data_IF_010053307350
#
_entry.id   IF_010053307350
#
_cell.length_a   1.000
_cell.length_b   1.000
_cell.length_c   1.000
_cell.angle_alpha   90.00
_cell.angle_beta   90.00
_cell.angle_gamma   90.00
#
_symmetry.space_group_name_H-M   'P 1'
#
loop_
_entity.id
_entity.type
_entity.pdbx_description
1 polymer ?
#
# COMPACT_ATOMS: atom_id res chain seq x y z
N UNK A 1 -10.82 -21.77 14.24
CA UNK A 1 -10.22 -23.03 13.95
C UNK A 1 -10.85 -24.15 13.48
N UNK A 2 -11.67 -24.88 14.22
CA UNK A 2 -12.71 -25.92 12.82
C UNK A 2 -13.39 -25.57 11.91
N UNK A 3 -13.39 -24.69 11.53
CA UNK A 3 -14.19 -23.91 10.39
C UNK A 3 -12.75 -23.46 9.18
N UNK A 4 -11.65 -23.06 9.78
CA UNK A 4 -10.28 -23.58 8.71
C UNK A 4 -10.23 -24.64 8.36
N UNK A 5 -10.50 -25.98 9.07
CA UNK A 5 -10.22 -27.19 9.04
C UNK A 5 -11.41 -28.07 7.90
N UNK A 6 -12.02 -27.49 8.21
CA UNK A 6 -13.43 -27.76 7.34
C UNK A 6 -13.67 -27.55 5.68
N UNK A 7 -13.13 -28.63 5.09
CA UNK A 7 -12.80 -28.87 3.94
C UNK A 7 -13.85 -28.61 2.38
N UNK A 8 -14.54 -28.90 3.44
CA UNK A 8 -16.40 -29.52 2.93
C UNK A 8 -17.37 -28.09 2.85
N UNK A 9 -16.63 -27.20 3.51
CA UNK A 9 -17.91 -25.85 3.52
C UNK A 9 -16.93 -24.79 2.84
N UNK A 10 -17.46 -23.45 2.02
CA UNK A 10 -16.53 -22.41 1.93
C UNK A 10 -16.13 -21.74 3.07
N UNK A 11 -15.24 -20.83 2.91
CA UNK A 11 -15.13 -19.90 4.30
C UNK A 11 -15.88 -18.87 4.25
N UNK A 12 -16.75 -18.45 5.62
CA UNK A 12 -16.88 -17.94 5.79
C UNK A 12 -16.71 -16.36 6.73
N UNK A 13 -16.74 -15.15 5.96
CA UNK A 13 -16.30 -14.23 6.46
C UNK A 13 -16.71 -14.13 8.09
N UNK A 14 -17.34 -14.18 8.69
CA UNK A 14 -18.07 -13.59 9.68
C UNK A 14 -17.33 -14.98 10.86
N UNK A 15 -17.39 -16.34 10.14
CA UNK A 15 -16.15 -17.27 10.95
C UNK A 15 -15.10 -17.09 10.88
N UNK A 16 -14.07 -16.13 10.41
CA UNK A 16 -12.64 -15.84 9.61
C UNK A 16 -12.79 -14.31 11.07
N UNK A 17 -13.18 -13.51 10.95
CA UNK A 17 -13.54 -12.40 11.79
C UNK A 17 -13.36 -13.04 13.40
N UNK A 18 -14.01 -13.57 13.48
CA UNK A 18 -13.85 -14.49 14.62
C UNK A 18 -12.46 -14.86 15.49
N UNK A 19 -11.64 -14.81 14.52
CA UNK A 19 -9.85 -14.50 14.72
C UNK A 19 -9.08 -13.73 15.21
N UNK A 20 -9.88 -12.33 15.05
CA UNK A 20 -9.50 -11.23 15.32
C UNK A 20 -8.61 -10.68 16.65
N UNK A 21 -8.04 -10.44 17.09
CA UNK A 21 -7.41 -10.04 18.24
C UNK A 21 -6.54 -11.37 19.24
N UNK A 22 -6.08 -12.44 18.20
CA UNK A 22 -5.40 -13.52 18.87
C UNK A 22 -4.81 -13.45 20.49
N UNK A 23 -4.96 -14.47 21.42
CA UNK A 23 -4.01 -14.27 21.91
C UNK A 23 -2.52 -15.31 21.71
N UNK A 24 -1.81 -14.94 22.70
CA UNK A 24 -0.77 -15.60 22.11
C UNK A 24 -0.42 -17.31 22.40
N UNK A 25 -1.58 -17.66 22.73
CA UNK A 25 -2.15 -19.19 22.66
C UNK A 25 -2.85 -19.61 21.33
N UNK A 26 -3.89 -18.40 21.14
CA UNK A 26 -4.63 -18.35 20.06
C UNK A 26 -3.70 -18.48 18.69
N UNK A 27 -2.87 -18.08 18.43
CA UNK A 27 -1.87 -17.30 17.60
C UNK A 27 -1.21 -18.81 17.40
N UNK A 28 -0.86 -19.27 18.54
CA UNK A 28 -0.22 -20.78 18.73
C UNK A 28 -1.26 -21.70 18.09
N UNK A 29 -2.06 -21.83 18.24
CA UNK A 29 -3.07 -23.09 17.95
C UNK A 29 -3.35 -22.36 16.70
N UNK A 30 -3.42 -21.21 16.31
CA UNK A 30 -3.55 -20.69 14.55
C UNK A 30 -2.21 -21.82 13.74
N UNK A 31 -1.22 -21.28 14.23
CA UNK A 31 -0.13 -22.29 13.51
C UNK A 31 -0.03 -23.49 13.74
N UNK A 32 -0.50 -24.12 14.43
CA UNK A 32 -0.56 -25.71 14.42
C UNK A 32 -1.77 -26.14 13.48
N UNK A 33 -2.86 -25.75 13.24
CA UNK A 33 -3.79 -26.10 12.30
C UNK A 33 -3.06 -25.46 10.88
N UNK A 34 -2.76 -24.51 10.65
CA UNK A 34 -2.61 -23.34 9.73
C UNK A 34 -1.11 -24.73 8.67
N UNK A 35 -0.56 -25.71 9.40
CA UNK A 35 0.61 -26.19 9.36
C UNK A 35 -0.47 -27.23 8.75
N UNK A 36 -1.20 -27.75 8.81
CA UNK A 36 -1.63 -29.00 8.08
C UNK A 36 -2.52 -28.76 7.13
N UNK A 37 -3.50 -27.44 6.84
CA UNK A 37 -4.21 -27.19 5.72
C UNK A 37 -3.39 -27.23 4.89
N UNK A 38 -3.99 -27.74 3.37
CA UNK A 38 -3.62 -28.53 2.19
C UNK A 38 -3.78 -26.50 1.48
N UNK A 39 -2.29 -26.80 1.14
CA UNK A 39 -2.16 -25.06 -0.08
C UNK A 39 -3.23 -24.31 -0.47
N UNK A 40 -4.34 -24.71 -1.46
CA UNK A 40 -5.03 -23.98 -1.80
C UNK A 40 -6.18 -23.10 -0.66
N UNK A 41 -6.55 -24.10 0.35
CA UNK A 41 -7.11 -23.64 1.90
C UNK A 41 -6.30 -22.55 2.23
N UNK A 42 -5.08 -22.47 2.56
CA UNK A 42 -4.13 -21.53 2.96
C UNK A 42 -4.12 -20.29 1.96
N UNK A 43 -3.69 -20.51 1.00
CA UNK A 43 -3.97 -19.42 0.14
C UNK A 43 -5.50 -19.08 -0.25
N UNK A 44 -6.74 -19.16 -0.37
CA UNK A 44 -8.50 -19.34 0.17
C UNK A 44 -8.43 -18.42 1.52
N UNK A 45 -7.56 -18.80 2.76
CA UNK A 45 -7.81 -18.06 3.78
C UNK A 45 -7.38 -17.27 3.92
N UNK A 46 -5.79 -17.06 3.64
CA UNK A 46 -5.04 -15.94 3.63
C UNK A 46 -5.72 -14.61 2.80
N UNK A 47 -6.61 -14.66 1.79
CA UNK A 47 -7.18 -13.56 1.22
C UNK A 47 -8.05 -13.05 1.77
N UNK A 48 -9.42 -13.76 1.98
CA UNK A 48 -10.08 -13.79 3.09
C UNK A 48 -9.66 -12.99 4.58
N UNK A 49 -8.53 -13.50 4.62
CA UNK A 49 -7.75 -12.56 6.14
C UNK A 49 -7.35 -11.01 5.62
N UNK A 50 -7.00 -10.72 4.51
CA UNK A 50 -6.29 -9.40 4.13
C UNK A 50 -7.81 -8.72 3.63
N UNK A 51 -8.83 -9.10 2.92
CA UNK A 51 -9.87 -8.61 2.36
C UNK A 51 -10.67 -8.11 3.42
N UNK A 52 -10.75 -9.33 4.96
CA UNK A 52 -11.73 -8.61 5.90
C UNK A 52 -11.15 -7.36 6.88
N UNK A 53 -9.57 -7.49 6.53
CA UNK A 53 -8.66 -6.29 7.20
C UNK A 53 -8.82 -4.90 6.71
N UNK A 54 -8.69 -5.17 5.57
CA UNK A 54 -9.11 -3.81 4.43
C UNK A 54 -10.20 -3.08 4.97
N UNK A 55 -11.15 -4.08 4.74
CA UNK A 55 -12.75 -3.71 5.06
C UNK A 55 -13.02 -2.90 6.13
N UNK A 56 -12.59 -3.82 7.58
CA UNK A 56 -12.66 -3.40 8.85
C UNK A 56 -11.94 -3.52 9.89
N UNK A 57 -11.13 -1.73 10.19
CA UNK A 57 -10.94 -0.66 11.12
C UNK A 57 -10.67 -1.64 12.47
N UNK A 58 -11.93 -2.44 12.80
CA UNK A 58 -11.85 -3.04 14.19
C UNK A 58 -11.15 -4.58 14.53
N UNK A 59 -10.70 -4.87 13.42
CA UNK A 59 -10.05 -6.01 12.54
C UNK A 59 -8.64 -6.36 13.04
N UNK A 60 -8.10 -6.97 13.92
CA UNK A 60 -6.32 -7.47 14.45
C UNK A 60 -5.98 -8.59 13.98
N UNK A 61 -5.68 -8.89 12.80
CA UNK A 61 -5.04 -10.11 12.71
C UNK A 61 -3.44 -10.27 12.45
N UNK A 62 -2.38 -9.19 13.06
CA UNK A 62 -1.43 -9.43 13.23
C UNK A 62 -0.44 -10.68 13.32
N UNK A 63 -0.86 -10.94 14.35
CA UNK A 63 -0.33 -12.54 15.05
C UNK A 63 -0.74 -13.52 13.92
N UNK A 64 -1.43 -13.93 13.20
CA UNK A 64 -1.84 -14.65 12.06
C UNK A 64 -0.98 -14.52 10.74
N UNK A 65 -0.83 -13.33 10.39
CA UNK A 65 0.23 -12.64 9.12
C UNK A 65 1.35 -13.06 9.32
N UNK A 66 1.84 -12.73 10.71
CA UNK A 66 3.08 -13.22 11.18
C UNK A 66 3.72 -14.27 10.88
N UNK A 67 2.43 -15.45 11.68
CA UNK A 67 2.65 -16.78 11.40
C UNK A 67 2.73 -17.39 9.76
N UNK A 68 2.23 -16.60 9.29
CA UNK A 68 1.81 -17.04 7.99
C UNK A 68 3.06 -16.37 7.24
N UNK A 69 3.81 -15.65 7.53
CA UNK A 69 5.23 -15.19 6.96
C UNK A 69 6.31 -16.38 6.72
N UNK A 70 6.10 -17.36 7.17
CA UNK A 70 7.02 -18.77 7.15
C UNK A 70 6.60 -19.79 6.20
N UNK A 71 4.81 -19.80 5.59
CA UNK A 71 3.80 -20.09 4.86
C UNK A 71 5.19 -21.28 3.62
N UNK A 72 5.01 -21.89 3.23
CA UNK A 72 5.47 -22.56 1.96
C UNK A 72 4.99 -21.79 0.64
N UNK A 73 3.88 -21.66 0.37
CA UNK A 73 3.64 -20.93 -0.68
C UNK A 73 4.12 -19.27 -0.70
N UNK A 74 4.57 -18.78 -1.70
CA UNK A 74 4.95 -17.72 -1.76
C UNK A 74 3.70 -16.67 -1.86
N UNK A 75 2.63 -17.06 -2.51
CA UNK A 75 1.47 -16.40 -2.38
C UNK A 75 0.93 -15.68 -1.13
N UNK A 76 0.63 -16.87 -0.07
CA UNK A 76 0.66 -17.03 1.34
C UNK A 76 1.40 -15.48 1.57
N UNK A 77 2.81 -15.66 1.82
CA UNK A 77 4.21 -15.10 2.42
C UNK A 77 3.72 -13.28 1.68
N UNK A 78 3.49 -13.73 0.63
CA UNK A 78 3.10 -11.99 0.20
C UNK A 78 2.25 -11.27 0.61
N UNK A 79 0.41 -11.92 0.72
CA UNK A 79 -0.51 -11.49 1.31
C UNK A 79 -0.26 -11.63 2.76
N UNK A 80 0.46 -11.76 3.50
CA UNK A 80 0.76 -11.81 4.84
C UNK A 80 1.72 -10.77 5.04
N UNK A 81 2.75 -10.42 4.43
CA UNK A 81 2.87 -8.84 4.00
C UNK A 81 2.09 -7.92 3.96
N UNK A 82 1.56 -8.30 3.09
CA UNK A 82 -0.03 -6.85 2.92
C UNK A 82 -0.58 -6.81 3.82
N UNK A 83 -1.06 -7.60 4.51
CA UNK A 83 -2.19 -7.75 5.79
C UNK A 83 -1.20 -7.32 6.67
N UNK A 84 -0.28 -6.86 6.67
CA UNK A 84 0.74 -6.54 8.01
C UNK A 84 0.86 -4.95 7.76
N UNK A 85 0.31 -4.38 7.43
CA UNK A 85 0.02 -2.97 7.04
C UNK A 85 -0.09 -1.72 8.13
N UNK A 86 -1.08 -2.82 9.06
CA UNK A 86 -1.40 -1.78 10.66
C UNK A 86 -0.11 -2.17 11.71
N UNK A 87 0.63 -3.23 11.34
CA UNK A 87 1.39 -3.66 12.43
C UNK A 87 3.03 -2.53 12.38
N UNK A 88 3.10 -1.37 13.51
CA UNK A 88 3.84 -0.84 13.65
C UNK A 88 5.05 -0.80 14.01
N UNK A 89 4.68 -2.43 14.44
CA UNK A 89 6.37 -2.61 15.61
C UNK A 89 7.55 -2.83 14.84
N UNK A 90 8.97 -2.14 15.37
CA UNK A 90 10.34 -2.60 14.63
C UNK A 90 10.48 -4.23 14.41
N UNK A 91 10.39 -4.95 14.95
CA UNK A 91 10.87 -6.56 14.74
C UNK A 91 10.13 -7.04 13.29
N UNK A 92 9.12 -6.08 12.95
CA UNK A 92 8.65 -6.38 11.82
C UNK A 92 9.60 -5.96 10.38
N UNK A 93 10.02 -4.72 10.61
CA UNK A 93 11.25 -3.62 9.85
C UNK A 93 12.14 -5.10 9.92
N UNK A 94 12.68 -5.40 10.45
CA UNK A 94 13.84 -6.40 11.02
C UNK A 94 13.56 -7.59 10.21
N UNK A 95 12.21 -8.08 10.17
CA UNK A 95 11.91 -9.44 9.24
C UNK A 95 11.44 -9.12 8.16
N UNK A 96 10.76 -7.80 7.34
CA UNK A 96 10.79 -7.89 6.18
C UNK A 96 12.40 -7.23 5.72
N UNK A 97 13.53 -6.77 6.57
CA UNK A 97 14.44 -6.63 5.80
C UNK A 97 15.26 -7.85 5.32
N UNK A 98 14.89 -9.32 6.49
CA UNK A 98 15.58 -10.43 6.35
C UNK A 98 14.70 -10.78 4.84
N UNK A 99 13.48 -11.04 5.20
CA UNK A 99 12.71 -11.30 4.03
C UNK A 99 13.23 -11.18 2.24
N UNK A 100 13.36 -9.49 2.56
CA UNK A 100 14.02 -8.87 1.38
C UNK A 100 15.10 -9.59 0.90
N UNK A 101 16.12 -10.02 1.39
CA UNK A 101 17.43 -10.46 1.23
C UNK A 101 17.32 -11.96 1.07
N UNK A 102 16.33 -12.59 1.49
CA UNK A 102 16.63 -14.43 1.47
C UNK A 102 15.78 -15.14 0.87
N UNK A 103 14.18 -14.57 0.59
CA UNK A 103 13.04 -14.86 0.22
C UNK A 103 13.37 -15.63 -1.66
N UNK A 104 12.99 -16.61 -1.98
CA UNK A 104 13.35 -17.12 -3.07
C UNK A 104 12.22 -16.90 -3.69
N UNK A 105 11.07 -15.56 -3.57
CA UNK A 105 10.22 -15.47 -4.56
C UNK A 105 10.60 -13.60 -4.58
N UNK A 106 10.47 -13.31 -6.11
CA UNK A 106 10.55 -11.97 -6.41
C UNK A 106 9.41 -11.26 -5.77
N UNK A 107 8.05 -11.98 -5.91
CA UNK A 107 6.92 -11.18 -5.49
C UNK A 107 7.14 -11.23 -4.01
N UNK A 108 7.51 -11.88 -2.99
CA UNK A 108 7.28 -11.62 -1.33
C UNK A 108 8.45 -10.83 -1.34
N UNK A 109 9.99 -10.52 -2.22
CA UNK A 109 10.71 -9.64 -1.92
C UNK A 109 10.36 -8.28 -2.67
N UNK A 110 9.29 -8.47 -3.43
CA UNK A 110 8.92 -6.91 -3.78
C UNK A 110 8.34 -6.47 -2.87
N UNK A 111 7.36 -7.17 -2.56
CA UNK A 111 5.83 -7.12 -1.36
C UNK A 111 6.66 -6.37 -0.09
N UNK A 112 7.86 -7.23 0.37
CA UNK A 112 9.05 -6.19 1.86
C UNK A 112 9.52 -5.27 1.51
N UNK A 113 10.26 -5.35 0.05
CA UNK A 113 10.30 -3.52 -0.46
C UNK A 113 9.49 -2.40 -0.41
N UNK A 114 8.06 -3.06 -0.84
CA UNK A 114 7.08 -1.65 -0.48
C UNK A 114 6.58 -1.62 0.63
N UNK A 115 6.83 -2.76 1.74
CA UNK A 115 6.25 -2.37 3.30
C UNK A 115 7.30 -1.65 4.25
N UNK A 116 8.65 -2.21 3.61
CA UNK A 116 9.90 -1.05 4.08
C UNK A 116 9.40 0.48 3.50
N UNK A 117 8.70 1.20 3.03
CA UNK A 117 8.82 2.27 2.74
C UNK A 117 8.04 3.13 3.53
N UNK A 118 7.48 2.51 4.60
CA UNK A 118 6.55 3.13 5.31
C UNK A 118 7.37 3.61 6.80
N UNK A 119 8.58 2.50 7.12
CA UNK A 119 9.81 3.27 7.88
C UNK A 119 10.33 3.92 7.59
N UNK A 120 10.69 4.17 6.34
CA UNK A 120 11.76 4.78 5.13
C UNK A 120 10.94 6.43 5.58
N UNK A 121 10.04 6.50 5.04
CA UNK A 121 8.58 7.88 5.66
C UNK A 121 9.05 7.92 6.93
N UNK A 122 8.50 7.29 7.93
CA UNK A 122 9.24 7.44 9.65
C UNK A 122 10.76 8.13 9.76
N UNK A 123 11.60 7.50 9.15
CA UNK A 123 12.30 8.08 9.01
C UNK A 123 12.90 9.14 8.73
N UNK A 124 12.42 10.12 7.59
CA UNK A 124 12.35 10.80 7.25
C UNK A 124 11.47 11.90 8.02
N UNK A 125 10.30 11.53 8.63
CA UNK A 125 9.68 12.35 9.57
C UNK A 125 10.36 12.21 11.05
N UNK A 126 11.25 12.03 11.10
CA UNK A 126 12.05 11.57 12.65
C UNK A 126 11.46 11.42 13.48
N UNK A 127 10.64 10.58 13.29
CA UNK A 127 9.71 9.50 14.27
C UNK A 127 10.90 8.33 14.67
N UNK A 128 11.36 7.65 13.89
CA UNK A 128 11.79 6.40 13.37
C UNK A 128 13.79 6.94 14.00
N UNK A 129 13.90 5.98 15.15
CA UNK A 129 15.65 6.35 15.66
C UNK A 129 16.17 6.42 14.48
N UNK A 130 17.86 7.36 14.28
CA UNK A 130 18.70 7.67 12.59
C UNK A 130 19.52 6.20 12.61
N UNK A 131 19.41 5.19 13.66
CA UNK A 131 19.93 4.29 13.32
C UNK A 131 19.28 2.97 12.80
N UNK A 132 18.03 2.89 13.20
CA UNK A 132 17.15 2.16 12.41
C UNK A 132 16.82 2.50 11.30
N UNK A 133 16.48 4.02 10.91
CA UNK A 133 16.17 4.44 9.34
C UNK A 133 17.93 4.25 8.86
N UNK A 134 18.40 4.58 8.86
CA UNK A 134 19.96 3.65 8.15
C UNK A 134 19.83 2.58 8.11
N UNK A 135 19.73 1.69 9.24
CA UNK A 135 19.91 0.05 8.45
C UNK A 135 19.09 -0.09 7.54
N UNK A 136 17.34 0.68 7.46
CA UNK A 136 17.07 -0.11 6.49
C UNK A 136 17.01 0.60 4.71
N UNK A 137 17.37 2.01 5.04
CA UNK A 137 18.13 2.47 4.12
C UNK A 137 19.72 1.71 3.28
N UNK A 138 20.34 1.20 3.89
CA UNK A 138 21.65 0.52 3.88
C UNK A 138 20.75 -1.16 3.13
N UNK A 139 19.76 -1.87 4.01
CA UNK A 139 19.74 -3.11 3.00
C UNK A 139 18.81 -3.07 1.66
N UNK A 140 18.18 -1.24 1.55
CA UNK A 140 17.19 -1.22 0.19
C UNK A 140 18.16 -0.25 -0.60
N UNK A 141 19.63 0.09 -0.71
CA UNK A 141 20.79 0.78 -1.33
C UNK A 141 21.46 -0.62 -1.40
N UNK A 142 21.61 -1.17 -1.18
CA UNK A 142 22.31 -2.96 -1.66
C UNK A 142 20.96 -3.58 -2.63
N UNK A 143 20.26 -3.48 -2.63
CA UNK A 143 19.11 -3.73 -3.16
C UNK A 143 19.19 -3.55 -4.70
N UNK A 144 18.98 -2.09 -4.09
CA UNK A 144 19.17 -1.41 -6.01
C UNK A 144 20.68 -1.29 -6.60
N UNK A 145 21.56 -1.78 -5.55
CA UNK A 145 22.96 -1.97 -6.11
C UNK A 145 23.55 -3.31 -6.76
N UNK A 146 22.45 -4.16 -6.38
CA UNK A 146 22.66 -5.58 -6.96
C UNK A 146 22.77 -5.80 -8.48
N UNK A 147 23.58 -6.30 -9.48
CA UNK A 147 22.75 -6.20 -10.72
C UNK A 147 22.48 -7.46 -10.99
N UNK A 148 21.71 -8.61 -10.38
CA UNK A 148 21.59 -9.63 -10.76
C UNK A 148 19.84 -9.60 -9.85
N UNK A 149 19.53 -8.90 -8.74
CA UNK A 149 18.42 -8.90 -8.70
C UNK A 149 17.05 -8.29 -9.94
N UNK A 150 15.93 -8.68 -9.63
CA UNK A 150 15.09 -8.61 -9.99
C UNK A 150 14.41 -7.51 -10.14
N UNK A 151 14.19 -6.86 -11.38
CA UNK A 151 13.91 -5.84 -11.58
C UNK A 151 12.65 -5.09 -11.17
N UNK A 152 11.76 -6.19 -10.70
CA UNK A 152 10.76 -5.77 -9.84
C UNK A 152 11.10 -5.47 -8.24
N UNK A 153 12.08 -6.14 -7.98
CA UNK A 153 12.45 -5.90 -6.44
C UNK A 153 13.12 -4.70 -6.29
N UNK A 154 14.08 -4.27 -7.19
CA UNK A 154 14.85 -3.61 -7.51
C UNK A 154 13.47 -1.89 -8.16
N UNK A 155 12.63 -1.74 -8.67
CA UNK A 155 11.30 -0.69 -8.42
C UNK A 155 10.77 -0.04 -7.26
N UNK A 156 10.63 -1.59 -6.43
CA UNK A 156 10.01 -1.51 -4.87
C UNK A 156 10.98 -0.98 -4.09
N UNK A 157 12.05 -1.30 -4.27
CA UNK A 157 13.00 -0.36 -3.16
C UNK A 157 13.64 1.14 -3.60
N UNK A 158 13.50 1.21 -5.10
CA UNK A 158 13.35 2.83 -5.27
C UNK A 158 12.38 3.52 -4.75
N UNK A 159 11.26 2.99 -4.81
CA UNK A 159 9.99 3.75 -4.55
C UNK A 159 10.06 3.81 -3.28
N UNK A 160 10.36 2.99 -2.48
CA UNK A 160 10.66 2.76 -0.86
C UNK A 160 11.22 4.07 -0.29
N UNK A 161 12.68 3.99 -1.09
CA UNK A 161 13.68 4.75 -0.84
C UNK A 161 13.25 6.78 -1.21
N UNK A 162 12.33 6.43 -1.90
CA UNK A 162 11.90 8.10 -2.92
C UNK A 162 11.49 8.73 -1.40
N UNK A 163 10.80 8.84 -0.17
CA UNK A 163 10.79 9.70 1.08
C UNK A 163 12.57 10.63 1.20
N UNK A 164 13.15 9.89 0.72
CA UNK A 164 14.66 10.49 1.28
C UNK A 164 14.96 10.99 -0.29
N UNK A 165 15.55 12.48 0.15
CA UNK A 165 15.84 13.51 -0.49
C UNK A 165 17.43 13.93 -0.39
N UNK A 166 18.10 12.96 -1.14
CA UNK A 166 19.66 13.24 -1.53
C UNK A 166 20.16 12.97 -2.88
N UNK A 167 20.83 12.98 -3.51
CA UNK A 167 21.75 12.79 -4.68
C UNK A 167 22.04 11.41 -5.02
N UNK A 168 22.10 10.64 -3.95
CA UNK A 168 21.94 8.83 -4.46
C UNK A 168 20.77 8.44 -5.01
N UNK A 169 19.41 8.97 -4.11
CA UNK A 169 18.40 8.82 -4.23
C UNK A 169 17.58 9.41 -5.80
N UNK A 170 18.01 10.62 -6.10
CA UNK A 170 17.98 11.54 -7.50
C UNK A 170 18.27 10.57 -8.88
N UNK A 171 19.63 9.97 -8.46
CA UNK A 171 20.57 9.24 -9.60
C UNK A 171 20.06 7.99 -9.25
N UNK A 172 19.11 6.94 -8.69
CA UNK A 172 18.35 5.95 -8.75
C UNK A 172 17.39 6.18 -9.39
N UNK A 173 16.62 7.07 -9.34
CA UNK A 173 15.64 7.35 -9.64
C UNK A 173 15.47 7.96 -11.08
N UNK A 174 16.57 8.61 -11.38
CA UNK A 174 16.75 8.97 -12.78
C UNK A 174 17.21 7.55 -13.77
N UNK A 175 17.58 6.45 -13.11
CA UNK A 175 18.97 5.44 -13.86
C UNK A 175 17.41 4.83 -14.14
N UNK A 176 16.51 4.15 -13.13
CA UNK A 176 15.22 3.79 -13.39
C UNK A 176 14.35 4.38 -14.68
N UNK A 177 14.77 5.62 -14.29
CA UNK A 177 13.47 6.14 -15.57
C UNK A 177 14.48 5.89 -17.59
N UNK A 178 15.32 6.19 -17.16
CA UNK A 178 15.59 5.92 -18.50
C UNK A 178 15.86 4.31 -18.48
N UNK A 179 15.47 3.28 -17.94
CA UNK A 179 15.42 1.86 -18.86
C UNK A 179 14.31 2.07 -19.62
N UNK A 180 14.04 0.59 -20.40
CA UNK A 180 13.19 1.08 -21.44
C UNK A 180 11.82 0.04 -21.37
N UNK A 181 11.65 -0.13 -20.01
CA UNK A 181 10.50 -0.79 -19.59
C UNK A 181 9.44 0.10 -18.93
N UNK A 182 8.24 0.14 -19.22
CA UNK A 182 7.53 0.47 -18.99
C UNK A 182 7.10 0.93 -17.39
N UNK A 183 6.94 -0.34 -16.73
CA UNK A 183 7.01 -0.74 -15.58
C UNK A 183 7.75 0.34 -14.53
N UNK A 184 9.44 0.37 -15.33
CA UNK A 184 10.23 0.97 -14.99
C UNK A 184 10.43 2.82 -15.02
N UNK A 185 9.86 3.26 -15.59
CA UNK A 185 9.49 4.56 -16.15
C UNK A 185 8.12 4.95 -15.29
N UNK A 186 7.21 3.90 -14.77
CA UNK A 186 6.06 4.15 -14.22
C UNK A 186 6.63 4.49 -12.72
N UNK A 187 7.42 3.70 -11.80
CA UNK A 187 8.27 3.25 -10.51
C UNK A 187 8.89 4.44 -10.84
N UNK A 188 9.83 5.06 -11.33
CA UNK A 188 10.70 6.20 -11.50
C UNK A 188 9.19 7.50 -11.12
N UNK A 189 8.51 7.54 -11.86
CA UNK A 189 7.56 8.92 -11.93
C UNK A 189 7.14 9.32 -10.43
N UNK A 190 6.38 7.65 -10.05
CA UNK A 190 6.36 7.83 -8.69
C UNK A 190 7.28 8.27 -7.81
N UNK A 191 8.25 7.87 -8.05
CA UNK A 191 9.80 8.02 -7.25
C UNK A 191 9.94 9.45 -7.16
N UNK A 192 9.33 10.34 -8.52
CA UNK A 192 9.84 11.66 -8.86
C UNK A 192 8.66 12.79 -7.97
N UNK A 193 7.56 11.76 -7.73
CA UNK A 193 6.44 12.59 -6.94
C UNK A 193 6.77 12.69 -5.48
N UNK A 194 7.12 11.46 -5.16
CA UNK A 194 7.38 11.27 -3.61
C UNK A 194 8.56 12.42 -3.04
N UNK A 195 9.94 12.17 -4.29
CA UNK A 195 11.07 12.58 -3.91
C UNK A 195 10.95 14.26 -3.49
N UNK A 196 9.82 14.57 -4.86
CA UNK A 196 9.45 16.50 -4.84
C UNK A 196 10.28 16.86 -5.10
N UNK A 197 12.14 16.52 -5.55
CA UNK A 197 12.52 17.70 -5.51
C UNK A 197 12.23 18.62 -7.53
N UNK A 198 12.18 19.82 -7.31
CA UNK A 198 12.87 20.63 -8.10
C UNK A 198 12.89 20.39 -9.51
N UNK A 199 14.21 19.60 -9.75
CA UNK A 199 14.70 18.79 -11.05
C UNK A 199 13.95 17.90 -11.67
N UNK A 200 13.01 17.65 -10.93
CA UNK A 200 11.92 16.65 -11.98
C UNK A 200 10.75 17.07 -12.37
N UNK A 201 10.63 18.41 -12.39
CA UNK A 201 9.43 19.31 -12.45
C UNK A 201 9.11 19.07 -13.81
N UNK A 202 10.51 19.29 -14.64
CA UNK A 202 10.23 18.87 -16.61
C UNK A 202 9.48 17.75 -16.86
N UNK A 203 10.52 17.08 -16.24
CA UNK A 203 10.25 15.56 -16.45
C UNK A 203 8.80 15.35 -16.66
N UNK A 204 8.33 15.06 -15.10
CA UNK A 204 6.93 14.74 -15.19
C UNK A 204 6.04 15.51 -15.71
N UNK A 205 6.17 16.78 -16.11
CA UNK A 205 4.95 17.99 -16.98
C UNK A 205 5.16 17.07 -18.47
N UNK A 206 6.17 17.03 -19.11
CA UNK A 206 6.64 16.60 -20.20
C UNK A 206 5.85 15.15 -20.22
N UNK A 207 5.67 13.97 -19.40
CA UNK A 207 4.93 13.03 -19.44
C UNK A 207 3.18 13.04 -19.28
N UNK A 208 3.12 14.00 -19.27
CA UNK A 208 1.40 14.58 -19.18
C UNK A 208 1.08 14.54 -20.65
N UNK A 209 2.21 14.43 -21.69
CA UNK A 209 1.41 13.92 -22.96
C UNK A 209 1.93 12.98 -23.57
N UNK A 210 2.21 11.78 -22.45
CA UNK A 210 2.95 10.44 -23.49
C UNK A 210 1.70 9.75 -23.67
N UNK A 211 1.73 8.94 -24.85
CA UNK A 211 0.66 8.11 -25.47
C UNK A 211 0.19 7.17 -24.37
N UNK A 212 1.25 6.39 -23.97
CA UNK A 212 0.77 5.22 -22.56
C UNK A 212 -0.13 6.00 -21.48
N UNK A 213 -1.28 5.54 -21.18
CA UNK A 213 -1.92 6.26 -20.51
C UNK A 213 -1.57 6.04 -18.60
N UNK A 214 -0.96 4.37 -18.63
CA UNK A 214 0.02 4.71 -17.52
C UNK A 214 0.75 5.20 -16.90
N UNK A 215 1.79 5.79 -17.95
CA UNK A 215 2.60 7.36 -18.01
C UNK A 215 1.77 8.09 -17.69
N UNK A 216 0.86 8.73 -18.72
CA UNK A 216 0.03 9.55 -18.25
C UNK A 216 -0.80 10.08 -16.36
N UNK A 217 -1.42 9.08 -16.16
CA UNK A 217 -1.76 8.60 -14.73
C UNK A 217 -0.79 9.05 -14.06
N UNK A 218 0.57 8.34 -13.93
CA UNK A 218 1.95 8.54 -12.96
C UNK A 218 2.53 10.11 -12.81
N UNK A 219 2.23 10.53 -14.37
CA UNK A 219 2.78 11.77 -14.16
C UNK A 219 1.66 13.13 -13.64
N UNK A 220 0.42 12.64 -14.04
CA UNK A 220 -0.58 13.19 -12.83
C UNK A 220 -0.85 13.00 -11.40
N UNK A 221 -0.46 11.68 -10.98
CA UNK A 221 -0.10 11.72 -9.82
C UNK A 221 0.94 12.28 -9.30
N UNK A 222 2.20 12.07 -9.60
CA UNK A 222 3.47 13.19 -9.31
C UNK A 222 3.57 15.18 -9.52
N UNK A 223 2.83 15.50 -10.70
CA UNK A 223 2.09 16.88 -10.35
C UNK A 223 1.37 17.09 -9.02
N UNK A 224 0.16 16.10 -8.68
CA UNK A 224 -0.30 16.42 -8.02
C UNK A 224 0.52 16.49 -5.89
N UNK A 225 1.40 15.18 -5.96
CA UNK A 225 2.26 15.42 -5.10
C UNK A 225 3.28 16.26 -5.07
N UNK A 226 3.72 16.83 -5.61
CA UNK A 226 5.13 17.62 -6.02
C UNK A 226 3.92 19.25 -5.97
N UNK A 227 2.74 18.93 -6.04
CA UNK A 227 2.30 20.80 -5.93
C UNK A 227 2.42 21.50 -7.22
N UNK A 228 2.61 21.31 -8.24
CA UNK A 228 2.93 21.80 -9.52
C UNK A 228 2.05 22.36 -9.94
N UNK A 229 2.01 23.81 -9.71
CA UNK A 229 1.00 24.77 -10.23
C UNK A 229 0.84 24.95 -11.95
N UNK A 230 2.30 24.91 -12.19
CA UNK A 230 2.57 24.86 -13.64
C UNK A 230 1.46 23.96 -14.70
N UNK A 231 1.69 22.44 -14.09
CA UNK A 231 0.68 21.57 -14.78
C UNK A 231 -0.70 21.78 -14.49
N UNK A 232 -1.20 22.34 -14.22
CA UNK A 232 -2.58 22.96 -14.04
C UNK A 232 -3.06 22.95 -15.19
N UNK A 233 -2.89 23.74 -16.44
CA UNK A 233 -4.09 23.73 -17.85
C UNK A 233 -3.87 22.31 -18.53
N UNK A 234 -2.60 21.48 -18.45
CA UNK A 234 -2.76 20.14 -18.58
C UNK A 234 -3.58 19.20 -17.80
N UNK A 235 -3.51 19.67 -16.74
CA UNK A 235 -4.23 18.23 -15.78
C UNK A 235 -5.56 18.54 -16.18
N UNK A 236 -6.23 20.13 -16.09
CA UNK A 236 -7.43 20.41 -16.54
C UNK A 236 -7.51 19.71 -18.08
N UNK A 237 -6.99 19.94 -18.84
CA UNK A 237 -7.53 19.10 -20.30
C UNK A 237 -7.61 17.20 -20.01
N UNK A 238 -6.69 16.98 -19.16
CA UNK A 238 -6.52 15.23 -19.04
C UNK A 238 -7.92 15.12 -17.95
N UNK A 239 -8.82 16.02 -17.18
CA UNK A 239 -9.95 15.59 -16.84
C UNK A 239 -11.04 14.79 -17.77
N UNK A 240 -10.91 15.42 -18.87
CA UNK A 240 -11.43 14.43 -20.21
C UNK A 240 -10.35 13.68 -20.80
N UNK A 241 -9.78 12.97 -20.39
CA UNK A 241 -8.72 11.93 -21.43
C UNK A 241 -9.66 10.88 -21.32
N UNK A 242 -8.95 10.18 -22.34
CA UNK A 242 -9.78 8.79 -23.29
C UNK A 242 -10.05 7.74 -21.87
N UNK A 243 -9.30 7.33 -20.90
CA UNK A 243 -8.76 6.89 -20.12
C UNK A 243 -9.30 7.29 -19.35
N UNK A 244 -10.52 6.87 -18.10
CA UNK A 244 -11.02 7.09 -16.97
C UNK A 244 -10.05 7.59 -15.79
N UNK A 245 -8.69 6.18 -16.19
CA UNK A 245 -8.31 6.64 -14.46
C UNK A 245 -7.03 7.56 -14.69
N UNK A 246 -6.98 8.14 -15.99
CA UNK A 246 -6.20 9.17 -15.94
C UNK A 246 -6.75 10.34 -15.92
N UNK A 247 -8.38 10.31 -16.30
CA UNK A 247 -9.25 11.53 -15.68
C UNK A 247 -9.18 11.65 -14.43
N UNK A 248 -9.86 10.28 -13.38
CA UNK A 248 -9.51 10.81 -12.04
C UNK A 248 -8.64 11.31 -11.55
N UNK A 249 -7.57 10.65 -12.18
CA UNK A 249 -6.14 10.94 -10.99
C UNK A 249 -5.94 12.45 -11.75
N UNK A 250 -6.15 12.98 -12.84
CA UNK A 250 -6.04 14.49 -13.05
C UNK A 250 -6.85 15.57 -12.12
N UNK A 251 -8.08 14.97 -11.85
CA UNK A 251 -9.24 15.65 -11.24
C UNK A 251 -8.24 15.61 -9.84
N UNK A 252 -8.02 14.68 -9.08
CA UNK A 252 -7.17 14.30 -7.67
C UNK A 252 -5.82 15.23 -7.75
N UNK A 253 -5.02 15.59 -9.02
CA UNK A 253 -4.26 16.26 -9.03
C UNK A 253 -4.07 17.49 -8.94
N UNK A 254 -5.79 18.04 -9.74
CA UNK A 254 -5.81 19.67 -9.82
C UNK A 254 -6.20 19.43 -7.79
N UNK A 255 -7.00 18.97 -7.23
CA UNK A 255 -7.37 18.89 -5.46
C UNK A 255 -6.05 18.92 -4.84
N UNK A 256 -5.30 18.43 -5.08
CA UNK A 256 -3.54 18.56 -4.44
C UNK A 256 -2.92 19.55 -4.41
N UNK A 257 -2.62 20.14 -5.93
CA UNK A 257 -1.86 21.40 -6.55
C UNK A 257 -3.04 22.44 -5.25
N UNK A 258 -4.04 22.51 -5.47
CA UNK A 258 -4.87 23.39 -4.69
C UNK A 258 -4.91 25.14 -4.57
N UNK A 259 -4.23 25.34 -5.77
CA UNK A 259 -3.75 27.02 -6.21
C UNK A 259 -4.84 27.53 -6.64
N UNK A 260 -5.26 28.48 -6.41
CA UNK A 260 -6.36 29.60 -7.30
C UNK A 260 -6.20 29.18 -8.66
N UNK A 261 -5.75 28.57 -9.73
CA UNK A 261 -5.63 28.22 -10.88
C UNK A 261 -6.42 26.92 -11.02
N UNK A 262 -5.75 25.73 -10.09
CA UNK A 262 -6.27 24.53 -10.00
C UNK A 262 -8.06 24.23 -9.28
N UNK A 263 -8.14 25.59 -8.12
CA UNK A 263 -9.63 25.69 -8.21
C UNK A 263 -10.36 26.08 -8.73
N UNK A 264 -10.13 26.96 -9.95
CA UNK A 264 -10.94 27.53 -10.76
C UNK A 264 -10.79 26.55 -11.79
N UNK A 265 -10.38 25.01 -12.26
CA UNK A 265 -10.28 24.17 -13.51
C UNK A 265 -11.35 23.27 -12.93
N UNK A 266 -11.45 23.01 -11.17
CA UNK A 266 -12.23 22.01 -10.79
C UNK A 266 -13.38 22.80 -10.42
N UNK A 267 -13.80 23.94 -10.64
CA UNK A 267 -15.33 24.63 -10.83
C UNK A 267 -15.56 24.61 -11.76
N UNK A 268 -14.85 24.50 -13.26
CA UNK A 268 -15.11 24.62 -14.04
C UNK A 268 -15.91 22.95 -14.32
N UNK A 269 -15.62 21.86 -14.07
CA UNK A 269 -15.50 20.73 -13.89
C UNK A 269 -16.83 20.38 -13.28
N UNK A 270 -17.57 20.96 -12.29
CA UNK A 270 -18.86 20.30 -11.93
C UNK A 270 -19.86 21.11 -12.51
N UNK A 271 -19.47 21.78 -13.83
CA UNK A 271 -20.86 22.07 -15.23
C UNK A 271 -20.40 20.87 -16.51
N UNK A 272 -19.67 19.60 -16.05
CA UNK A 272 -19.39 19.19 -16.90
C UNK A 272 -20.46 17.75 -17.10
N UNK A 273 -20.86 17.87 -18.55
CA UNK A 273 -21.31 16.59 -18.53
C UNK A 273 -21.81 14.95 -18.14
N UNK A 274 -20.35 14.58 -17.82
CA UNK A 274 -19.79 13.18 -17.31
C UNK A 274 -20.51 13.44 -15.79
N UNK A 275 -21.14 12.64 -15.28
CA UNK A 275 -21.80 13.01 -13.65
C UNK A 275 -20.04 12.60 -12.98
N UNK A 276 -19.28 11.09 -13.26
CA UNK A 276 -18.16 10.85 -12.37
C UNK A 276 -17.21 11.83 -12.43
N UNK A 277 -17.21 12.81 -13.75
CA UNK A 277 -15.88 14.08 -13.48
C UNK A 277 -16.53 15.24 -12.75
N UNK A 278 -17.79 15.54 -12.91
CA UNK A 278 -18.51 16.49 -11.75
C UNK A 278 -18.51 16.28 -10.30
N UNK A 279 -18.55 14.54 -10.50
CA UNK A 279 -18.92 14.36 -8.61
C UNK A 279 -16.97 14.23 -8.30
N UNK A 280 -16.10 14.20 -8.93
CA UNK A 280 -14.57 13.96 -8.62
C UNK A 280 -14.35 15.20 -8.09
N UNK A 281 -14.66 16.08 -8.91
CA UNK A 281 -14.31 17.49 -8.68
C UNK A 281 -14.93 18.36 -8.04
N UNK A 282 -16.31 18.09 -7.54
CA UNK A 282 -17.14 18.06 -6.05
C UNK A 282 -16.17 17.81 -4.66
N UNK A 283 -15.72 16.28 -4.82
CA UNK A 283 -15.00 16.03 -3.83
C UNK A 283 -13.48 16.47 -3.41
N UNK A 284 -12.44 16.64 -4.75
CA UNK A 284 -11.44 17.56 -4.27
C UNK A 284 -11.82 19.13 -4.36
N UNK A 285 -12.61 19.78 -4.74
CA UNK A 285 -13.20 20.58 -3.80
C UNK A 285 -13.08 20.77 -2.22
N UNK A 286 -14.68 20.03 -2.37
CA UNK A 286 -14.66 19.85 -0.57
C UNK A 286 -13.56 19.40 0.22
N UNK A 287 -12.27 18.47 -0.48
CA UNK A 287 -11.19 18.27 0.27
C UNK A 287 -10.20 19.64 0.13
N UNK A 288 -10.41 20.41 -0.47
CA UNK A 288 -9.53 21.59 -0.45
C UNK A 288 -10.12 22.64 0.53
N UNK A 289 -11.60 22.76 0.48
CA UNK A 289 -12.16 23.16 1.71
C UNK A 289 -12.03 23.32 3.43
N UNK A 290 -11.71 21.58 3.30
CA UNK A 290 -11.80 21.06 4.85
C UNK A 290 -10.01 21.31 5.48
N UNK A 291 -9.48 21.42 4.05
CA UNK A 291 -7.38 21.06 4.76
C UNK A 291 -7.26 19.78 4.87
N UNK A 292 -8.19 19.04 4.73
CA UNK A 292 -7.64 17.41 4.95
C UNK A 292 -6.74 16.76 3.87
N UNK A 293 -6.03 16.71 3.66
CA UNK A 293 -4.92 15.89 2.61
C UNK A 293 -6.02 14.75 2.01
N UNK A 294 -5.95 14.65 0.65
CA UNK A 294 -6.47 13.12 0.53
C UNK A 294 -5.70 12.10 0.39
N UNK A 295 -4.73 12.08 1.10
CA UNK A 295 -3.33 11.51 1.87
C UNK A 295 -3.74 10.61 2.48
N UNK A 296 -4.62 10.17 3.17
CA UNK A 296 -4.80 9.12 4.67
C UNK A 296 -5.33 7.99 3.49
N UNK A 297 -5.38 7.45 2.03
CA UNK A 297 -5.62 6.85 1.51
C UNK A 297 -4.89 6.31 0.71
N UNK A 298 -3.62 6.24 0.92
CA UNK A 298 -2.18 4.83 0.39
C UNK A 298 -2.25 3.99 0.45
N UNK A 299 -3.24 3.23 -0.04
CA UNK A 299 -3.89 1.97 -0.29
C UNK A 299 -3.65 2.26 -1.91
N UNK A 300 -2.69 2.02 -2.70
CA UNK A 300 -2.66 1.98 -3.80
C UNK A 300 -2.62 0.32 -4.65
N UNK A 301 -3.50 -0.48 -4.41
CA UNK A 301 -3.42 -1.82 -4.66
C UNK A 301 -2.91 -2.41 -5.74
N UNK A 302 -1.79 -3.28 -5.64
CA UNK A 302 -0.77 -3.40 -6.48
C UNK A 302 -1.63 -3.76 -7.56
N UNK A 303 -2.48 -3.22 -8.89
CA UNK A 303 -2.68 -4.21 -10.08
C UNK A 303 -2.34 -5.25 -10.21
N UNK A 304 -1.59 -6.13 -9.62
CA UNK A 304 -0.87 -7.19 -9.91
C UNK A 304 -1.54 -8.41 -9.25
N UNK A 305 -2.77 -8.03 -8.63
CA UNK A 305 -3.63 -9.28 -7.95
C UNK A 305 -4.74 -9.15 -8.96
N UNK A 306 -4.74 -10.41 -9.67
CA UNK A 306 -5.61 -10.99 -10.68
C UNK A 306 -6.79 -11.85 -9.64
N UNK A 307 -7.46 -10.44 -9.30
CA UNK A 307 -8.44 -10.57 -8.19
C UNK A 307 -9.38 -11.69 -8.86
N UNK A 308 -9.68 -12.99 -8.63
CA UNK A 308 -10.74 -13.78 -8.96
C UNK A 308 -11.89 -13.61 -8.44
N UNK A 309 -13.04 -12.91 -9.31
CA UNK A 309 -14.11 -12.28 -8.67
C UNK A 309 -15.16 -13.42 -8.18
N UNK A 310 -15.15 -13.63 -6.41
CA UNK A 310 -15.74 -14.17 -5.55
C UNK A 310 -17.29 -13.60 -5.45
N UNK A 311 -18.31 -14.22 -6.01
CA UNK A 311 -19.76 -13.86 -6.25
C UNK A 311 -19.81 -13.54 -4.96
N UNK A 312 -20.18 -12.60 -4.30
CA UNK A 312 -20.59 -12.58 -2.60
C UNK A 312 -22.14 -12.22 -3.54
N UNK A 313 -23.12 -13.12 -3.39
CA UNK A 313 -24.25 -13.04 -3.09
C UNK A 313 -24.40 -13.07 -1.56
N UNK A 314 -25.00 -12.22 -0.50
CA UNK A 314 -25.92 -12.00 0.20
C UNK A 314 -26.17 -10.59 0.92
N UNK A 315 -26.30 -9.59 0.53
CA UNK A 315 -26.76 -9.08 1.40
C UNK A 315 -28.48 -9.75 2.02
N UNK A 316 -28.27 -9.19 2.90
CA UNK A 316 -29.49 -9.40 4.32
C UNK A 316 -29.47 -8.97 5.58
N UNK A 317 -29.70 -7.98 5.98
CA UNK A 317 -30.41 -8.15 7.10
C UNK A 317 -30.08 -8.52 8.67
N UNK A 318 -29.45 -6.97 9.80
CA UNK A 318 -29.22 -7.99 11.11
C UNK A 318 -29.16 -6.40 11.42
N UNK A 319 -30.23 -5.44 11.72
CA UNK A 319 -30.43 -4.47 12.61
C UNK A 319 -30.66 -5.10 14.18
N UNK A 320 -29.93 -4.62 15.22
CA UNK A 320 -30.45 -5.12 16.55
C UNK A 320 -28.81 -6.09 17.54
N UNK A 321 -28.00 -5.17 17.99
CA UNK A 321 -27.46 -5.65 19.31
C UNK A 321 -27.33 -4.78 20.40
N UNK A 322 -28.39 -4.50 21.49
CA UNK A 322 -28.12 -3.70 22.40
C UNK A 322 -27.22 -4.04 23.45
N UNK A 323 -26.90 -3.18 23.97
CA UNK A 323 -26.19 -2.57 25.29
C UNK A 323 -25.49 -4.05 26.61
N UNK A 324 -24.44 -3.55 26.14
CA UNK A 324 -23.71 -4.08 27.62
C UNK A 324 -22.90 -2.86 28.09
N UNK A 325 -22.92 -2.67 29.30
CA UNK A 325 -22.88 -1.95 30.16
C UNK A 325 -21.76 -2.61 31.13
N UNK A 326 -20.49 -2.33 32.00
CA UNK A 326 -19.85 -2.30 32.73
C UNK A 326 -18.75 -3.66 32.46
N UNK A 327 -17.63 -3.64 32.37
CA UNK A 327 -16.70 -3.92 33.78
C UNK A 327 -15.08 -3.44 33.63
N UNK A 328 -15.02 -2.50 34.46
CA UNK A 328 -13.72 -2.31 35.78
C UNK A 328 -12.49 -2.41 34.78
N UNK A 329 -11.25 -1.31 34.73
CA UNK A 329 -10.01 -1.45 34.86
C UNK A 329 -9.06 -2.11 34.66
N UNK A 330 -9.05 -2.81 34.08
CA UNK A 330 -7.37 -3.53 33.98
C UNK A 330 -6.32 -2.46 32.78
N UNK A 331 -5.25 -1.81 33.84
CA UNK A 331 -4.58 -0.98 33.51
C UNK A 331 -3.38 -2.05 34.19
N UNK A 332 -2.67 -2.99 33.07
CA UNK A 332 -1.89 -3.69 33.28
C UNK A 332 -1.24 -3.87 30.89
N UNK A 333 -0.49 -2.83 30.80
CA UNK A 333 0.52 -2.88 29.58
C UNK A 333 1.61 -3.46 29.46
N UNK A 334 1.38 -5.01 29.57
CA UNK A 334 2.82 -5.69 29.45
C UNK A 334 3.12 -5.71 28.12
N UNK A 335 4.33 -4.90 28.20
CA UNK A 335 5.44 -4.88 27.54
C UNK A 335 6.05 -6.23 27.02
N UNK A 336 5.74 -5.98 25.40
CA UNK A 336 6.03 -7.12 24.77
C UNK A 336 7.73 -7.56 24.73
N UNK A 337 7.93 -8.58 25.46
CA UNK A 337 9.50 -9.58 25.70
C UNK A 337 9.67 -9.87 24.31
N UNK A 338 10.97 -9.10 24.05
CA UNK A 338 12.06 -8.87 22.48
C UNK A 338 12.53 -10.61 22.36
N UNK A 339 11.52 -11.71 22.38
CA UNK A 339 12.11 -12.67 22.10
C UNK A 339 11.44 -13.28 20.92
N UNK A 340 11.93 -13.62 19.40
CA UNK A 340 11.54 -14.39 18.47
C UNK A 340 10.91 -15.42 18.93
N UNK A 341 9.69 -16.34 18.43
CA UNK A 341 8.91 -17.30 18.99
C UNK A 341 10.13 -18.04 17.91
N UNK A 342 10.85 -18.88 18.41
CA UNK A 342 11.85 -19.62 17.82
C UNK A 342 10.93 -20.99 17.57
N UNK A 343 11.22 -21.19 15.97
CA UNK A 343 10.47 -22.36 15.89
C UNK A 343 11.52 -23.48 15.09
N UNK A 344 11.46 -24.47 16.21
CA UNK A 344 12.83 -25.22 15.61
C UNK A 344 11.82 -26.30 14.73
#
# INVERSE_FOLDING_TARGET
>A
MNKLVNLSEPLQSKSLAMLSGPSREDAKAFALAWAVLPDERREEAMQCLVDLAEGRFDIDFNALFRVSLADPSALVRRLAIEGLWEDEAWDLAVLLMRVLLTDESINVRAAAATSLGRYVYLGECDDLAPTRAQQIRTVLDQVVADPEEAPEVVRRAVESLAFINDESTVQMIRTLYKLSDESMRVSALFSMGRNADDCWVNIVCDELNNAAPAIRYEASRACGEMQLSRAVPRLAELADDADAEVSQMAIWALGQVGNKQAETALRALLEHDNEAISTAAAEALDSLESGIPFDMMIHVPSKDSDLVEVTSDDDDDLDEFDEFDDAEDIDDAESWDDDPLELD
#
